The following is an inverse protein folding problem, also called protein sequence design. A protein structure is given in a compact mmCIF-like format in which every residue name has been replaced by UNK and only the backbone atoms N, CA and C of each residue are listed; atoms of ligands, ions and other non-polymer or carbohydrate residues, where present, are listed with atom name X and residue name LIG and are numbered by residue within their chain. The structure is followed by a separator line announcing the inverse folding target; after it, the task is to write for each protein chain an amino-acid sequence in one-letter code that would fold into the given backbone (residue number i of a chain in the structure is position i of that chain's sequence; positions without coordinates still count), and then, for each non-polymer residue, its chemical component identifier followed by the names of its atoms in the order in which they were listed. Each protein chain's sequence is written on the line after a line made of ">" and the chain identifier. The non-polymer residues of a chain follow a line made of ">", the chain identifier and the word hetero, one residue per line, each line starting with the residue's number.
data_IF_148847668818
#
_entry.id   IF_148847668818
#
_cell.length_a   1.000
_cell.length_b   1.000
_cell.length_c   1.000
_cell.angle_alpha   90.00
_cell.angle_beta   90.00
_cell.angle_gamma   90.00
#
_symmetry.space_group_name_H-M   'P 1'
#
loop_
_entity.id
_entity.type
_entity.pdbx_description
1 polymer ?
#
# COMPACT_ATOMS: atom_id res chain seq x y z
N UNK A 1 11.11 -0.70 20.77
CA UNK A 1 11.62 -1.65 19.77
C UNK A 1 12.29 -0.56 18.47
N UNK A 2 13.87 -0.30 18.80
CA UNK A 2 14.23 0.37 17.39
C UNK A 2 13.53 -0.35 16.33
N UNK A 3 13.47 0.89 15.09
CA UNK A 3 12.86 1.01 13.61
C UNK A 3 14.26 0.56 12.74
N UNK A 4 14.21 -0.74 12.86
CA UNK A 4 15.60 -1.00 12.00
C UNK A 4 15.43 -0.54 10.73
N UNK A 5 14.63 -0.62 9.98
CA UNK A 5 14.49 0.30 8.48
C UNK A 5 14.71 1.82 8.67
N UNK A 6 14.27 2.58 9.78
CA UNK A 6 14.28 3.92 9.64
C UNK A 6 15.58 4.24 10.33
N UNK A 7 16.47 3.55 10.86
CA UNK A 7 17.75 3.66 11.51
C UNK A 7 18.54 3.76 10.07
N UNK A 8 18.76 2.48 9.49
CA UNK A 8 19.21 2.29 7.78
C UNK A 8 18.94 3.44 6.67
N UNK A 9 17.69 3.78 7.08
CA UNK A 9 17.56 4.90 5.91
C UNK A 9 18.01 6.34 6.33
N UNK A 10 18.03 6.64 7.51
CA UNK A 10 18.63 7.87 8.11
C UNK A 10 20.32 7.70 8.02
N UNK A 11 20.68 6.86 8.43
CA UNK A 11 22.60 6.73 8.54
C UNK A 11 23.20 5.70 7.59
N UNK A 12 22.46 5.01 6.72
CA UNK A 12 22.68 4.98 5.30
C UNK A 12 22.66 5.06 3.90
N UNK A 13 21.49 5.29 4.06
CA UNK A 13 20.72 5.40 2.54
C UNK A 13 20.96 7.15 2.35
N UNK A 14 20.16 7.71 3.09
CA UNK A 14 20.49 9.21 2.82
C UNK A 14 21.95 9.81 2.58
N UNK A 15 22.62 9.45 3.39
CA UNK A 15 23.98 10.01 3.11
C UNK A 15 24.72 9.25 1.74
N UNK A 16 24.30 8.15 0.96
CA UNK A 16 24.89 7.71 0.07
C UNK A 16 23.52 8.41 -1.31
N UNK A 17 22.93 8.60 -1.10
CA UNK A 17 21.48 9.24 -2.19
C UNK A 17 22.32 11.33 -1.67
N UNK A 18 23.23 11.53 -1.02
CA UNK A 18 23.28 12.80 -0.69
C UNK A 18 24.56 13.01 -1.84
N UNK A 19 25.44 12.16 -1.51
CA UNK A 19 26.46 11.77 -2.08
C UNK A 19 26.49 11.93 -3.68
N UNK A 20 25.70 10.73 -3.72
CA UNK A 20 25.78 10.09 -5.48
C UNK A 20 24.85 11.30 -6.10
N UNK A 21 23.97 11.68 -5.87
CA UNK A 21 22.83 12.49 -6.54
C UNK A 21 23.70 14.45 -6.07
N UNK A 22 24.58 14.53 -5.28
CA UNK A 22 25.39 16.06 -5.13
C UNK A 22 24.05 16.81 -4.81
N UNK A 23 22.89 16.72 -3.75
CA UNK A 23 22.58 17.35 -3.15
C UNK A 23 22.63 18.31 -2.20
N UNK A 24 22.21 19.71 -2.46
CA UNK A 24 22.62 20.76 -1.66
C UNK A 24 21.64 20.76 -0.15
N UNK A 25 20.80 20.42 -0.50
CA UNK A 25 20.50 20.18 1.02
C UNK A 25 19.51 18.65 1.67
N UNK A 26 19.87 18.08 2.64
CA UNK A 26 19.39 17.38 3.53
C UNK A 26 18.04 16.91 3.03
N UNK A 27 17.16 18.02 3.11
CA UNK A 27 15.69 17.68 2.64
C UNK A 27 15.34 17.53 1.26
N UNK A 28 16.23 17.23 0.23
CA UNK A 28 16.02 16.96 -1.06
C UNK A 28 15.83 15.66 -1.34
N UNK A 29 16.42 14.81 -0.23
CA UNK A 29 16.74 13.20 -0.36
C UNK A 29 15.63 12.72 -0.40
N UNK A 30 15.38 11.56 -0.74
CA UNK A 30 13.77 11.21 -1.23
C UNK A 30 13.49 10.35 -0.29
N UNK A 31 12.51 10.41 0.03
CA UNK A 31 11.81 9.82 1.22
C UNK A 31 10.20 9.05 1.23
N UNK A 32 10.01 7.82 1.70
CA UNK A 32 9.24 7.27 1.79
C UNK A 32 7.93 7.97 1.96
N UNK A 33 7.18 8.77 1.63
CA UNK A 33 6.09 8.79 1.95
C UNK A 33 4.35 8.04 2.49
N UNK A 34 4.21 7.02 1.69
CA UNK A 34 3.04 6.00 2.10
C UNK A 34 3.21 4.91 1.17
N UNK A 35 2.45 3.80 2.01
CA UNK A 35 2.93 2.60 0.61
C UNK A 35 1.01 2.36 0.91
N UNK A 36 0.78 1.70 -0.64
CA UNK A 36 -0.57 1.52 -0.12
C UNK A 36 -0.98 0.03 -0.49
N UNK A 37 -1.50 -0.78 0.13
CA UNK A 37 -1.55 -1.65 -0.13
C UNK A 37 -2.96 -1.99 -0.66
N UNK A 38 -3.33 -2.80 -1.85
CA UNK A 38 -4.66 -2.75 -3.07
C UNK A 38 -4.34 -4.53 -3.01
N UNK A 39 -6.01 -4.96 -2.61
CA UNK A 39 -6.24 -6.38 -3.65
C UNK A 39 -7.39 -6.20 -4.34
N UNK A 40 -7.26 -6.62 -5.18
CA UNK A 40 -8.27 -7.30 -6.40
C UNK A 40 -8.73 -8.86 -6.31
N UNK A 41 -10.18 -8.06 -5.77
CA UNK A 41 -10.86 -9.97 -5.52
C UNK A 41 -11.69 -9.56 -6.60
N UNK A 42 -11.35 -10.26 -7.29
CA UNK A 42 -13.00 -10.31 -8.99
C UNK A 42 -14.06 -11.40 -8.58
N UNK A 43 -13.42 -12.65 -8.01
CA UNK A 43 -13.99 -13.28 -7.33
C UNK A 43 -15.26 -13.20 -6.37
N UNK A 44 -15.36 -11.77 -5.53
CA UNK A 44 -16.12 -11.25 -4.69
C UNK A 44 -17.62 -10.65 -5.17
N UNK A 45 -17.75 -10.92 -6.29
CA UNK A 45 -19.00 -10.56 -7.34
C UNK A 45 -19.88 -11.74 -6.72
N UNK A 46 -19.29 -12.91 -7.09
CA UNK A 46 -20.02 -13.99 -7.03
C UNK A 46 -20.28 -14.65 -5.44
N UNK A 47 -19.29 -14.11 -4.74
CA UNK A 47 -19.13 -14.80 -3.36
C UNK A 47 -18.86 -13.31 -2.20
N UNK A 48 -19.63 -13.20 -1.46
CA UNK A 48 -19.39 -12.06 -0.75
C UNK A 48 -18.39 -12.19 0.58
N UNK A 49 -18.36 -13.59 0.94
CA UNK A 49 -17.40 -14.14 2.18
C UNK A 49 -16.05 -14.66 1.70
N UNK A 50 -15.76 -14.49 0.27
CA UNK A 50 -14.24 -14.03 -0.01
C UNK A 50 -13.87 -12.51 -0.01
N UNK A 51 -14.85 -11.66 0.03
CA UNK A 51 -14.43 -10.47 0.10
C UNK A 51 -14.21 -10.22 1.68
N UNK A 52 -14.51 -11.00 2.91
CA UNK A 52 -14.78 -10.83 4.26
C UNK A 52 -13.39 -11.21 4.70
N UNK A 53 -13.42 -12.41 4.03
CA UNK A 53 -11.98 -13.43 4.51
C UNK A 53 -10.70 -12.29 4.33
N UNK A 54 -10.69 -11.91 3.06
CA UNK A 54 -9.90 -10.99 2.27
C UNK A 54 -9.29 -10.00 2.97
N UNK A 55 -10.44 -9.50 3.46
CA UNK A 55 -10.35 -8.20 4.49
C UNK A 55 -9.89 -8.69 5.62
N UNK A 56 -9.96 -9.66 6.76
CA UNK A 56 -9.47 -10.44 7.70
C UNK A 56 -8.02 -10.55 7.28
N UNK A 57 -7.65 -11.24 6.69
CA UNK A 57 -6.34 -11.89 5.83
C UNK A 57 -5.35 -10.55 5.95
N UNK A 58 -5.67 -9.31 5.22
CA UNK A 58 -4.98 -8.17 4.36
C UNK A 58 -4.69 -7.47 5.85
N UNK A 59 -6.08 -7.59 7.05
CA UNK A 59 -5.81 -6.63 8.31
C UNK A 59 -4.96 -7.89 9.33
N UNK A 60 -4.86 -8.89 9.08
CA UNK A 60 -3.69 -9.61 10.00
C UNK A 60 -2.13 -9.14 9.75
N UNK A 61 -2.42 -9.00 8.12
CA UNK A 61 -1.07 -8.75 7.57
C UNK A 61 -0.58 -7.02 7.56
N UNK A 62 -1.37 -6.59 7.75
CA UNK A 62 -0.62 -5.20 7.72
C UNK A 62 -0.92 -4.20 8.90
N UNK A 63 -1.88 -5.13 9.69
CA UNK A 63 -2.35 -4.68 11.10
C UNK A 63 -3.21 -3.08 11.19
N UNK A 64 -4.07 -3.31 10.33
CA UNK A 64 -4.73 -1.63 10.09
C UNK A 64 -6.57 -2.31 9.32
N UNK A 65 -7.33 -1.78 9.24
CA UNK A 65 -8.37 -2.21 8.69
C UNK A 65 -8.59 -1.54 7.29
N UNK A 66 -8.72 -2.63 6.44
CA UNK A 66 -8.80 -2.36 4.95
C UNK A 66 -10.09 -1.61 4.73
N UNK A 67 -10.05 -0.60 3.52
CA UNK A 67 -10.51 0.03 2.74
C UNK A 67 -11.84 -0.88 2.10
N UNK A 68 -12.95 -1.31 1.87
CA UNK A 68 -13.48 -1.58 1.15
C UNK A 68 -13.74 -0.90 -0.02
N UNK A 69 -13.14 -1.22 -1.50
CA UNK A 69 -13.46 -0.31 -2.69
C UNK A 69 -14.42 -0.64 -3.29
N UNK A 70 -15.42 0.00 -3.60
CA UNK A 70 -16.56 -0.35 -4.24
C UNK A 70 -16.55 -0.04 -5.92
N UNK A 71 -17.53 -0.25 -6.80
CA UNK A 71 -17.70 -0.25 -8.03
C UNK A 71 -18.12 1.32 -8.53
N UNK A 72 -17.08 1.98 -9.37
CA UNK A 72 -17.16 3.17 -9.97
C UNK A 72 -18.42 3.43 -11.34
N UNK A 73 -18.64 1.98 -11.38
CA UNK A 73 -19.14 1.90 -13.11
C UNK A 73 -19.58 0.45 -13.40
N UNK A 74 -20.45 0.56 -13.84
CA UNK A 74 -20.90 -0.89 -14.28
C UNK A 74 -20.65 -1.21 -15.70
N UNK A 75 -19.77 -2.51 -15.45
CA UNK A 75 -19.30 -2.86 -16.50
C UNK A 75 -20.08 -4.54 -16.91
N UNK A 76 -20.71 -4.74 -18.22
CA UNK A 76 -21.06 -6.32 -18.43
C UNK A 76 -20.38 -7.07 -18.54
N UNK A 77 -19.40 -7.28 -19.55
CA UNK A 77 -18.24 -7.84 -19.71
C UNK A 77 -17.64 -8.81 -18.48
N UNK A 78 -17.76 -7.57 -17.18
CA UNK A 78 -17.38 -8.04 -15.86
C UNK A 78 -18.49 -8.52 -14.60
N UNK A 79 -19.79 -8.32 -14.73
CA UNK A 79 -21.08 -8.44 -13.87
C UNK A 79 -20.52 -7.80 -12.91
N UNK A 80 -20.03 -6.45 -13.35
CA UNK A 80 -19.71 -5.69 -12.16
C UNK A 80 -21.33 -4.64 -12.58
N UNK A 81 -21.58 -4.11 -11.20
CA UNK A 81 -22.21 -3.32 -10.83
C UNK A 81 -22.21 -1.88 -9.98
N UNK A 82 -22.45 -0.74 -10.37
CA UNK A 82 -21.78 0.52 -9.67
C UNK A 82 -22.45 0.39 -8.35
N UNK A 83 -21.78 0.13 -7.41
CA UNK A 83 -22.12 0.23 -6.28
C UNK A 83 -20.99 0.09 -5.33
#
# INVERSE_FOLDING_TARGET
>A
MANALKEKYVNEVQPALIEKFNFTSPMQAPKIDKIVLNMGVGDAVSNSKNLDEAVEELKLIAGQQPVITKAKKSIAGFRLREG
#
